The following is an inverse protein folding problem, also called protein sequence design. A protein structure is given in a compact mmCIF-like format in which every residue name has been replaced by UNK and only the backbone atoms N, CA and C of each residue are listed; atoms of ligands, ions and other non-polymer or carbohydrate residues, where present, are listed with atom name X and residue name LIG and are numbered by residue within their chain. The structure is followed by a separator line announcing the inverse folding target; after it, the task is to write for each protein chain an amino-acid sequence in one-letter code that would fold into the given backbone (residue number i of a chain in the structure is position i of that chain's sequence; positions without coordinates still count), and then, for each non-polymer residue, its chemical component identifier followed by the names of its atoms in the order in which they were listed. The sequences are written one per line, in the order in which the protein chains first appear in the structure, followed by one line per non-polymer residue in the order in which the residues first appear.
data_IF_902148759914
#
_entry.id   IF_902148759914
#
_cell.length_a   1.000
_cell.length_b   1.000
_cell.length_c   1.000
_cell.angle_alpha   90.00
_cell.angle_beta   90.00
_cell.angle_gamma   90.00
#
_symmetry.space_group_name_H-M   'P 1'
#
loop_
_entity.id
_entity.type
_entity.pdbx_description
1 polymer ?
#
# COMPACT_ATOMS: atom_id res chain seq x y z
N UNK A 1 -12.56 15.69 7.41
CA UNK A 1 -12.51 14.46 6.75
C UNK A 1 -10.80 14.38 6.43
N UNK A 2 -10.10 13.54 6.89
CA UNK A 2 -8.39 13.53 6.56
C UNK A 2 -8.31 12.86 5.08
N UNK A 3 -7.76 13.75 4.87
CA UNK A 3 -7.55 13.71 2.81
C UNK A 3 -6.83 12.00 3.15
N UNK A 4 -7.17 10.94 2.21
CA UNK A 4 -6.46 9.70 2.11
C UNK A 4 -5.43 9.94 1.45
N UNK A 5 -4.15 10.14 2.06
CA UNK A 5 -2.94 10.27 1.07
C UNK A 5 -2.67 9.13 0.10
N UNK A 6 -2.60 9.33 -0.98
CA UNK A 6 -1.69 8.43 -2.05
C UNK A 6 -0.86 8.02 -1.50
N UNK A 7 -0.59 6.81 -0.90
CA UNK A 7 0.46 6.02 -0.35
C UNK A 7 1.24 4.97 -1.54
N UNK A 8 0.71 4.99 -3.28
CA UNK A 8 1.59 4.78 -4.29
C UNK A 8 1.54 5.28 -5.21
N UNK A 9 2.80 5.29 -5.99
CA UNK A 9 3.07 6.04 -7.26
C UNK A 9 2.21 5.68 -8.42
N UNK A 10 1.11 6.18 -8.55
CA UNK A 10 0.00 5.79 -9.81
C UNK A 10 0.86 5.67 -11.11
N UNK A 11 2.20 6.65 -11.91
CA UNK A 11 2.61 6.43 -12.90
C UNK A 11 2.71 4.96 -12.89
N UNK A 12 3.87 4.43 -12.18
CA UNK A 12 4.61 3.30 -11.64
C UNK A 12 3.36 1.65 -11.89
N UNK A 13 2.18 2.15 -10.71
CA UNK A 13 1.33 1.38 -11.13
C UNK A 13 0.50 1.05 -12.35
N UNK A 14 -0.24 2.19 -13.29
CA UNK A 14 -0.41 2.24 -14.23
C UNK A 14 0.17 1.26 -15.18
N UNK A 15 1.18 1.87 -15.20
CA UNK A 15 2.17 1.48 -15.94
C UNK A 15 2.77 -0.26 -15.80
N UNK A 16 2.93 -0.77 -14.92
CA UNK A 16 3.00 -2.08 -14.15
C UNK A 16 1.58 -2.85 -14.97
N UNK A 17 0.23 -2.44 -14.55
CA UNK A 17 -0.89 -3.28 -14.98
C UNK A 17 -0.92 -2.76 -16.50
N UNK A 18 -0.25 -2.10 -17.29
CA UNK A 18 -0.59 -2.14 -18.46
C UNK A 18 0.60 -2.98 -19.38
N UNK A 19 1.71 -2.86 -18.85
CA UNK A 19 3.05 -3.98 -19.11
C UNK A 19 2.35 -5.34 -19.15
N UNK A 20 1.83 -5.94 -17.83
CA UNK A 20 1.35 -6.75 -17.77
C UNK A 20 0.56 -7.36 -18.54
N UNK A 21 -0.57 -6.71 -18.63
CA UNK A 21 -1.86 -7.42 -19.08
C UNK A 21 -2.99 -6.17 -20.59
N UNK A 22 -2.22 -5.35 -20.80
CA UNK A 22 -2.46 -4.31 -21.86
C UNK A 22 -3.39 -3.44 -21.48
N UNK A 23 -4.10 -3.67 -20.26
CA UNK A 23 -4.98 -2.93 -19.75
C UNK A 23 -4.75 -1.55 -19.20
N UNK A 24 -5.47 -0.43 -18.78
CA UNK A 24 -5.49 0.54 -18.68
C UNK A 24 -6.01 0.33 -17.08
N UNK A 25 -5.80 1.16 -16.23
CA UNK A 25 -5.92 1.05 -15.31
C UNK A 25 -6.96 2.74 -13.97
N UNK A 26 -7.86 2.66 -13.98
CA UNK A 26 -8.72 3.72 -13.60
C UNK A 26 -7.84 4.84 -12.01
N UNK A 27 -8.20 5.77 -11.97
CA UNK A 27 -7.77 6.33 -10.69
C UNK A 27 -7.93 5.91 -9.14
N UNK A 28 -9.15 5.29 -9.15
CA UNK A 28 -10.19 4.92 -8.07
C UNK A 28 -9.28 3.42 -7.39
N UNK A 29 -8.79 2.52 -8.68
CA UNK A 29 -7.77 1.70 -8.07
C UNK A 29 -6.51 2.07 -7.33
N UNK A 30 -5.97 3.15 -7.77
CA UNK A 30 -4.62 4.00 -6.84
C UNK A 30 -5.28 4.10 -5.60
N UNK A 31 -6.95 4.74 -5.17
CA UNK A 31 -7.01 5.02 -3.83
C UNK A 31 -7.12 3.84 -3.25
N UNK A 32 -7.46 2.54 -3.62
CA UNK A 32 -8.06 0.83 -3.29
C UNK A 32 -7.12 0.48 -3.04
N UNK A 33 -5.71 0.61 -3.58
CA UNK A 33 -4.40 0.30 -3.44
C UNK A 33 -4.11 0.98 -2.68
N UNK A 34 -3.78 2.25 -2.27
CA UNK A 34 -3.50 3.06 -1.31
C UNK A 34 -4.23 2.50 0.24
N UNK A 35 -5.35 2.52 0.16
CA UNK A 35 -5.67 1.96 1.49
C UNK A 35 -5.19 0.37 1.92
N UNK A 36 -5.19 -0.53 0.84
CA UNK A 36 -4.95 -1.78 1.14
C UNK A 36 -3.38 -1.62 1.59
N UNK A 37 -2.20 -0.80 1.19
CA UNK A 37 -1.09 -0.26 1.49
C UNK A 37 -1.26 -0.30 3.32
N UNK A 38 -2.32 1.10 3.55
CA UNK A 38 -2.48 1.36 5.01
C UNK A 38 -2.66 0.05 5.85
N UNK A 39 -3.95 -0.18 5.63
CA UNK A 39 -4.23 -1.07 6.47
C UNK A 39 -3.01 -2.27 6.73
N UNK A 40 -2.03 -3.01 5.60
CA UNK A 40 -0.72 -3.47 5.69
C UNK A 40 0.04 -2.67 6.87
N UNK A 41 0.20 -1.81 6.71
CA UNK A 41 1.35 -0.94 7.38
C UNK A 41 1.01 -0.74 8.53
N UNK A 42 -0.77 -0.50 8.85
CA UNK A 42 -0.88 -0.54 10.61
C UNK A 42 -1.13 -1.61 11.30
N UNK A 43 -1.33 -3.05 10.40
CA UNK A 43 -0.89 -4.27 11.06
C UNK A 43 0.31 -4.11 11.17
N UNK A 44 1.30 -4.28 10.15
CA UNK A 44 2.77 -4.16 10.51
C UNK A 44 3.14 -3.14 11.45
N UNK A 45 2.77 -2.31 11.69
CA UNK A 45 2.95 -1.37 12.86
C UNK A 45 2.68 -1.85 14.27
N UNK A 46 1.24 -2.59 14.69
CA UNK A 46 0.77 -3.20 15.34
C UNK A 46 1.88 -4.67 15.64
N UNK A 47 1.93 -5.19 14.85
CA UNK A 47 3.08 -6.38 14.95
C UNK A 47 4.24 -5.89 15.62
N UNK A 48 5.05 -5.17 14.89
CA UNK A 48 6.46 -4.51 16.08
C UNK A 48 6.04 -4.14 17.02
N UNK A 49 5.23 -3.27 17.15
CA UNK A 49 4.79 -2.86 18.78
C UNK A 49 4.49 -3.79 20.13
N UNK A 50 4.11 -4.75 19.10
CA UNK A 50 3.99 -6.28 20.26
C UNK A 50 4.98 -7.11 20.31
N UNK A 51 5.79 -7.05 19.71
CA UNK A 51 7.16 -7.61 18.94
C UNK A 51 7.92 -6.29 20.51
N UNK A 52 7.75 -5.23 20.98
CA UNK A 52 8.76 -4.69 21.51
C UNK A 52 9.50 -3.45 20.63
N UNK A 53 9.29 -3.98 19.29
CA UNK A 53 10.04 -2.83 18.07
C UNK A 53 9.32 -1.66 17.51
N UNK A 54 10.90 -0.90 17.57
CA UNK A 54 10.61 0.98 16.96
C UNK A 54 10.48 0.63 15.26
N UNK A 55 10.78 -0.72 15.07
CA UNK A 55 11.11 -0.69 13.90
C UNK A 55 10.65 -1.51 13.01
N UNK A 56 9.34 -1.18 11.79
CA UNK A 56 8.90 -2.31 11.09
C UNK A 56 9.94 -2.95 10.30
N UNK A 57 9.89 -4.23 10.03
CA UNK A 57 10.94 -5.37 9.13
C UNK A 57 9.36 -6.56 8.46
N UNK A 58 10.30 -6.48 7.49
CA UNK A 58 9.99 -7.71 6.22
C UNK A 58 8.69 -8.62 7.39
N UNK A 59 9.25 -9.18 8.28
CA UNK A 59 8.29 -10.57 9.36
C UNK A 59 7.13 -9.76 9.60
N UNK A 60 6.56 -8.26 9.48
CA UNK A 60 5.43 -7.59 10.30
C UNK A 60 4.76 -7.72 9.43
N UNK A 61 4.71 -8.08 7.98
CA UNK A 61 3.84 -8.27 6.94
C UNK A 61 3.50 -9.75 6.42
N UNK A 62 2.56 -10.26 7.09
CA UNK A 62 2.10 -11.76 7.20
C UNK A 62 0.97 -11.47 6.28
#
# INVERSE_FOLDING_TARGET
MAEKETLVIASKVKAFIKDASELKCSAAVIDALSDKVRALCEEAIKNAKADGRKTVQEKDFK
#
